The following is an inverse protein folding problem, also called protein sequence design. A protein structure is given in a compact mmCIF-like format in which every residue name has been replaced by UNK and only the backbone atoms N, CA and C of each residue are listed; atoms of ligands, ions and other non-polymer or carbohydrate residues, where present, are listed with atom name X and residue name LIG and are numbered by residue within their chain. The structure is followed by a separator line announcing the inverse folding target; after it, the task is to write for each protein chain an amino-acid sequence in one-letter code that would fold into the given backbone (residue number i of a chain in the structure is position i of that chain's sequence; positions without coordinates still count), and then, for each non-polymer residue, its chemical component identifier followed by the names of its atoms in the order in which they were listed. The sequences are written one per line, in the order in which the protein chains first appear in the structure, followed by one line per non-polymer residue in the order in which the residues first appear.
data_IF_607688192254
#
_entry.id   IF_607688192254
#
_cell.length_a   1.000
_cell.length_b   1.000
_cell.length_c   1.000
_cell.angle_alpha   90.00
_cell.angle_beta   90.00
_cell.angle_gamma   90.00
#
_symmetry.space_group_name_H-M   'P 1'
#
loop_
_entity.id
_entity.type
_entity.pdbx_description
1 polymer ?
#
# COMPACT_ATOMS: atom_id res chain seq x y z
N UNK A 1 -19.57 15.31 -2.36
CA UNK A 1 -20.29 16.55 -1.57
C UNK A 1 -20.16 17.01 0.17
N UNK A 2 -19.88 18.29 -0.07
CA UNK A 2 -19.08 18.61 1.34
C UNK A 2 -19.85 17.48 2.77
N UNK A 3 -18.75 17.06 3.28
CA UNK A 3 -18.95 16.36 4.39
C UNK A 3 -18.80 17.20 5.81
N UNK A 4 -20.20 17.34 6.88
CA UNK A 4 -20.04 18.44 8.03
C UNK A 4 -19.80 17.74 9.27
N UNK A 5 -18.43 17.50 9.56
CA UNK A 5 -18.31 17.22 11.11
C UNK A 5 -17.86 17.76 12.01
N UNK A 6 -18.83 17.53 13.16
CA UNK A 6 -18.38 18.05 14.64
C UNK A 6 -16.89 17.63 15.30
N UNK A 7 -15.68 17.97 14.27
CA UNK A 7 -14.26 17.64 14.84
C UNK A 7 -13.63 18.86 15.80
N UNK A 8 -12.79 18.29 16.55
CA UNK A 8 -11.97 19.18 17.25
C UNK A 8 -10.35 18.70 17.68
N UNK A 9 -9.57 19.21 17.72
CA UNK A 9 -8.25 18.35 18.11
C UNK A 9 -7.91 17.61 18.94
N UNK A 10 -9.01 17.46 19.95
CA UNK A 10 -8.84 16.11 21.27
C UNK A 10 -10.39 15.28 21.47
N UNK A 11 -11.00 15.81 20.20
CA UNK A 11 -12.45 15.24 20.07
C UNK A 11 -12.28 13.78 20.05
N UNK A 12 -12.75 12.66 19.73
CA UNK A 12 -12.65 11.11 19.62
C UNK A 12 -14.38 11.25 19.01
N UNK A 13 -14.25 10.38 17.57
CA UNK A 13 -15.68 10.66 17.26
C UNK A 13 -15.88 8.77 16.98
N UNK A 14 -17.29 8.55 17.65
CA UNK A 14 -17.52 7.46 17.24
C UNK A 14 -17.33 6.79 15.74
N UNK A 15 -17.62 5.32 16.61
CA UNK A 15 -16.69 4.38 14.96
C UNK A 15 -17.69 4.24 14.04
N UNK A 16 -19.56 4.62 14.44
CA UNK A 16 -20.01 4.89 13.10
C UNK A 16 -19.83 5.71 12.36
N UNK A 17 -19.89 7.10 12.73
CA UNK A 17 -19.63 8.04 12.27
C UNK A 17 -18.20 8.22 11.33
N UNK A 18 -16.49 7.16 12.20
CA UNK A 18 -15.66 7.13 11.56
C UNK A 18 -15.96 5.99 10.14
N UNK A 19 -16.79 5.03 10.24
CA UNK A 19 -17.30 3.30 9.47
C UNK A 19 -17.92 4.48 8.41
N UNK A 20 -18.71 5.50 8.38
CA UNK A 20 -19.70 6.19 7.41
C UNK A 20 -19.11 7.16 6.92
N UNK A 21 -17.57 7.63 7.15
CA UNK A 21 -16.71 8.35 6.47
C UNK A 21 -15.78 7.71 5.63
N UNK A 22 -15.50 6.41 6.46
CA UNK A 22 -14.57 5.68 5.62
C UNK A 22 -14.98 5.17 4.45
N UNK A 23 -16.61 4.87 4.32
CA UNK A 23 -17.44 4.28 3.28
C UNK A 23 -17.31 5.35 2.18
N UNK A 24 -17.73 6.73 2.52
CA UNK A 24 -18.09 7.56 2.05
C UNK A 24 -16.81 7.92 0.59
N UNK A 25 -15.51 8.11 1.75
CA UNK A 25 -14.45 8.38 1.07
C UNK A 25 -13.54 7.37 -0.23
N UNK A 26 -14.02 6.14 0.40
CA UNK A 26 -13.75 5.23 -0.45
C UNK A 26 -14.36 5.19 -1.65
N UNK A 27 -14.99 5.16 -1.72
CA UNK A 27 -16.15 5.49 -3.07
C UNK A 27 -16.23 6.55 -3.60
N UNK A 28 -15.49 7.77 -3.22
CA UNK A 28 -15.32 8.90 -3.20
C UNK A 28 -14.12 9.08 -3.41
N UNK A 29 -13.00 9.40 -4.05
CA UNK A 29 -11.61 9.23 -4.09
C UNK A 29 -11.14 10.42 -3.56
N UNK A 30 -11.85 11.96 -3.55
CA UNK A 30 -11.38 13.09 -3.10
C UNK A 30 -12.77 13.74 -2.47
N UNK A 31 -12.53 13.39 -1.14
CA UNK A 31 -14.11 14.45 -0.68
C UNK A 31 -13.25 15.51 0.47
N UNK A 32 -14.20 16.66 0.65
CA UNK A 32 -13.71 17.57 1.50
C UNK A 32 -14.37 17.41 2.27
N UNK A 33 -14.10 17.81 3.38
CA UNK A 33 -14.55 17.35 4.87
C UNK A 33 -14.96 19.09 5.72
N UNK A 34 -15.74 19.35 6.17
CA UNK A 34 -15.60 20.69 7.16
C UNK A 34 -15.93 20.23 8.29
N UNK A 35 -14.84 20.50 9.27
CA UNK A 35 -15.12 21.02 10.27
C UNK A 35 -15.63 21.84 10.56
N UNK A 36 -16.72 21.93 11.18
CA UNK A 36 -17.32 22.98 12.34
C UNK A 36 -17.28 24.74 11.84
N UNK A 37 -17.68 24.18 10.36
CA UNK A 37 -18.25 25.25 9.35
C UNK A 37 -17.25 26.63 9.31
N UNK A 38 -15.89 25.90 9.59
CA UNK A 38 -14.24 26.77 9.75
C UNK A 38 -13.36 26.50 9.09
N UNK A 39 -12.84 24.71 9.35
CA UNK A 39 -11.67 24.36 9.03
C UNK A 39 -12.44 23.32 7.65
N UNK A 40 -11.52 23.24 6.45
CA UNK A 40 -11.75 22.57 5.43
C UNK A 40 -10.66 21.45 5.50
N UNK A 41 -11.03 20.52 5.21
CA UNK A 41 -9.69 18.92 5.20
C UNK A 41 -9.94 18.77 4.01
N UNK A 42 -9.08 18.11 3.53
CA UNK A 42 -8.96 17.15 1.51
C UNK A 42 -8.84 15.85 2.76
N UNK A 43 -9.84 14.65 2.77
CA UNK A 43 -9.82 13.31 2.90
C UNK A 43 -9.40 12.28 1.68
N UNK A 44 -7.98 11.49 1.67
CA UNK A 44 -7.83 10.77 0.16
C UNK A 44 -7.76 9.85 0.87
N UNK A 45 -8.32 8.49 0.44
CA UNK A 45 -8.39 7.20 -0.09
C UNK A 45 -7.26 6.81 -0.96
N UNK A 46 -5.82 5.66 -0.32
CA UNK A 46 -5.22 5.25 -1.10
C UNK A 46 -4.83 3.49 -0.68
N UNK A 47 -5.85 3.18 -1.91
CA UNK A 47 -6.09 1.64 -2.27
C UNK A 47 -4.84 0.97 -1.84
N UNK A 48 -3.77 1.21 -2.17
CA UNK A 48 -2.24 0.48 -2.75
C UNK A 48 -1.87 -0.08 -1.41
N UNK A 49 -2.38 0.94 -0.03
CA UNK A 49 -1.66 0.63 1.19
C UNK A 49 -3.32 0.49 2.31
N UNK A 50 -4.60 0.38 2.05
CA UNK A 50 -5.57 0.78 2.46
C UNK A 50 -5.53 1.38 3.32
N UNK A 51 -4.95 2.99 3.11
CA UNK A 51 -4.75 3.82 4.27
C UNK A 51 -5.59 5.34 3.89
N UNK A 52 -5.57 6.20 5.14
CA UNK A 52 -6.17 7.46 4.53
C UNK A 52 -4.75 8.26 4.88
N UNK A 53 -5.39 9.30 4.09
CA UNK A 53 -4.57 10.85 4.50
C UNK A 53 -5.73 12.24 4.92
N UNK A 54 -5.13 12.80 5.50
CA UNK A 54 -5.79 13.85 5.92
C UNK A 54 -5.01 15.09 5.66
N UNK A 55 -4.93 16.46 5.09
CA UNK A 55 -4.78 17.59 4.87
C UNK A 55 -5.74 18.46 4.35
N UNK A 56 -5.25 20.09 5.46
CA UNK A 56 -5.82 20.62 5.12
C UNK A 56 -5.93 22.00 4.01
N UNK A 57 -7.16 22.26 3.86
CA UNK A 57 -7.07 23.01 2.95
C UNK A 57 -7.18 24.26 2.98
N UNK A 58 -5.75 24.85 2.90
CA UNK A 58 -5.44 26.50 3.33
C UNK A 58 -5.79 27.43 2.46
N UNK A 59 -6.50 28.02 2.63
CA UNK A 59 -7.12 29.15 2.02
C UNK A 59 -6.40 30.57 2.47
N UNK A 60 -5.90 30.48 3.79
CA UNK A 60 -5.35 31.87 4.79
C UNK A 60 -3.65 31.44 4.99
N UNK A 61 -3.10 32.43 4.80
CA UNK A 61 -1.44 32.39 5.09
C UNK A 61 -1.29 32.48 6.93
N UNK A 62 -2.03 32.55 7.69
CA UNK A 62 -2.25 32.83 9.07
C UNK A 62 -0.85 31.65 9.67
N UNK A 63 0.17 31.78 10.28
CA UNK A 63 0.87 30.34 10.73
C UNK A 63 -0.03 30.24 12.20
N UNK A 64 -0.73 31.11 12.96
CA UNK A 64 -1.16 29.78 14.20
C UNK A 64 -2.43 28.96 13.90
N UNK A 65 -3.48 29.59 12.48
CA UNK A 65 -4.00 28.94 12.29
C UNK A 65 -4.10 27.60 11.65
N UNK A 66 -2.77 27.67 10.89
CA UNK A 66 -2.07 26.41 10.96
C UNK A 66 -1.37 25.29 11.74
N UNK A 67 -1.03 25.91 12.83
CA UNK A 67 -0.74 24.38 13.98
C UNK A 67 -2.05 23.88 14.00
N UNK A 68 -2.95 24.44 14.48
CA UNK A 68 -4.11 24.31 14.79
C UNK A 68 -4.92 23.16 13.90
N UNK A 69 -5.05 23.42 12.47
CA UNK A 69 -4.93 23.11 11.56
C UNK A 69 -4.87 21.85 11.38
N UNK A 70 -3.27 21.76 11.59
CA UNK A 70 -2.38 20.71 11.44
C UNK A 70 -2.80 19.84 12.38
N UNK A 71 -3.03 20.04 13.42
CA UNK A 71 -3.33 19.38 14.68
C UNK A 71 -4.69 18.49 15.02
N UNK A 72 -5.58 18.71 14.23
CA UNK A 72 -6.83 18.84 14.10
C UNK A 72 -6.90 17.46 12.47
N UNK A 73 -5.87 18.09 11.49
CA UNK A 73 -5.77 16.73 10.39
C UNK A 73 -5.02 15.84 11.04
N UNK A 74 -4.18 15.57 11.71
CA UNK A 74 -3.29 14.51 12.35
C UNK A 74 -4.22 13.66 13.01
N UNK A 75 -5.24 14.34 14.04
CA UNK A 75 -6.19 13.37 14.96
C UNK A 75 -6.76 13.04 14.65
N UNK A 76 -7.82 13.61 12.96
CA UNK A 76 -8.75 12.99 12.31
C UNK A 76 -8.24 11.56 11.16
N UNK A 77 -7.01 11.72 10.80
CA UNK A 77 -5.76 10.96 10.15
C UNK A 77 -5.88 9.33 10.73
N UNK A 78 -4.97 9.56 12.44
CA UNK A 78 -5.23 8.94 13.33
C UNK A 78 -6.31 7.94 13.38
N UNK A 79 -7.45 8.73 13.83
CA UNK A 79 -8.52 8.12 14.06
C UNK A 79 -9.56 6.99 12.53
N UNK A 80 -9.46 7.89 11.39
CA UNK A 80 -9.92 7.16 10.56
C UNK A 80 -9.33 5.80 9.94
N UNK A 81 -7.56 5.81 10.50
CA UNK A 81 -7.05 4.84 10.38
C UNK A 81 -6.69 3.94 11.43
N UNK A 82 -7.33 3.80 12.91
CA UNK A 82 -7.44 3.33 13.52
C UNK A 82 -6.55 3.25 14.78
N UNK A 83 -6.17 4.50 15.05
CA UNK A 83 -5.03 5.34 15.83
C UNK A 83 -3.56 5.29 14.85
N UNK A 84 -3.42 4.96 13.87
CA UNK A 84 -2.54 4.93 13.14
C UNK A 84 -2.18 6.35 11.85
N UNK A 85 -0.71 6.93 11.89
CA UNK A 85 -0.45 7.65 10.91
C UNK A 85 -0.65 7.15 9.78
N UNK A 86 -0.85 7.92 8.72
CA UNK A 86 -0.92 7.14 7.01
C UNK A 86 0.95 6.94 7.20
N UNK A 87 1.58 7.71 7.54
CA UNK A 87 3.31 7.24 7.25
C UNK A 87 3.59 6.20 8.07
N UNK A 88 2.66 5.25 9.09
CA UNK A 88 3.12 4.73 10.14
C UNK A 88 2.75 3.14 9.10
N UNK A 89 1.36 3.40 8.48
CA UNK A 89 0.88 2.38 7.50
C UNK A 89 1.72 2.22 6.23
N UNK A 90 2.16 3.27 5.54
CA UNK A 90 3.13 2.91 4.31
C UNK A 90 4.38 2.92 4.77
N UNK A 91 5.00 2.82 5.86
CA UNK A 91 6.03 2.17 6.76
C UNK A 91 6.06 0.37 6.55
N UNK A 92 4.79 0.33 7.15
CA UNK A 92 4.49 -1.20 7.57
C UNK A 92 4.51 -1.92 5.97
N UNK A 93 4.08 -1.30 5.30
CA UNK A 93 3.29 -1.75 3.82
C UNK A 93 5.19 -2.07 3.57
N UNK A 94 5.18 -0.66 3.10
CA UNK A 94 7.23 -1.19 2.67
C UNK A 94 7.66 -2.26 3.47
N UNK A 95 7.60 -2.57 4.84
CA UNK A 95 8.40 -3.38 5.39
C UNK A 95 8.29 -5.02 4.81
N UNK A 96 6.44 -4.90 4.70
CA UNK A 96 5.73 -6.50 3.99
C UNK A 96 6.32 -6.53 3.06
N UNK A 97 6.47 -5.43 1.82
CA UNK A 97 7.03 -5.46 0.63
C UNK A 97 8.40 -6.09 0.14
N UNK A 98 8.95 -5.50 1.45
CA UNK A 98 10.72 -6.06 1.40
C UNK A 98 10.82 -7.27 1.89
N UNK A 99 10.53 -7.48 2.40
CA UNK A 99 10.22 -8.93 3.31
C UNK A 99 10.01 -9.59 2.02
N UNK A 100 8.84 -9.78 1.73
CA UNK A 100 8.24 -10.57 0.55
C UNK A 100 9.68 -10.63 -0.30
N UNK A 101 10.12 -9.44 -0.87
CA UNK A 101 10.91 -9.50 -2.10
C UNK A 101 12.10 -10.33 -1.02
N UNK A 102 12.78 -10.13 -0.08
CA UNK A 102 13.87 -10.95 0.08
C UNK A 102 13.81 -12.66 0.13
N UNK A 103 12.54 -12.74 0.47
CA UNK A 103 11.96 -14.40 0.53
C UNK A 103 12.26 -14.55 -1.21
N UNK A 104 11.65 -13.80 -2.32
CA UNK A 104 11.89 -14.23 -2.94
C UNK A 104 13.23 -14.85 -4.02
N UNK A 105 14.36 -13.56 -3.28
CA UNK A 105 15.46 -13.72 -3.82
C UNK A 105 16.51 -14.65 -2.84
N UNK A 106 15.73 -14.94 -2.01
CA UNK A 106 16.47 -16.56 -1.37
C UNK A 106 16.33 -17.88 -1.95
N UNK A 107 14.81 -17.91 -2.20
CA UNK A 107 13.95 -19.14 -3.21
C UNK A 107 14.54 -19.00 -4.60
N UNK A 108 15.22 -17.69 -5.16
CA UNK A 108 15.70 -17.77 -6.49
C UNK A 108 17.02 -18.19 -6.48
N UNK A 109 18.05 -17.87 -5.45
CA UNK A 109 19.19 -18.64 -5.61
C UNK A 109 19.07 -20.27 -5.43
N UNK A 110 18.71 -20.41 -4.86
CA UNK A 110 18.36 -21.94 -4.34
C UNK A 110 18.03 -22.63 -5.33
N UNK A 111 16.75 -21.98 -6.30
CA UNK A 111 16.17 -22.79 -7.10
C UNK A 111 17.28 -22.99 -8.47
N UNK A 112 18.25 -21.74 -8.58
CA UNK A 112 19.55 -21.53 -9.43
C UNK A 112 20.70 -22.46 -9.00
N UNK A 113 20.75 -22.51 -7.91
CA UNK A 113 22.02 -23.51 -7.30
C UNK A 113 21.39 -25.12 -7.68
N UNK A 114 19.89 -25.46 -7.41
CA UNK A 114 19.72 -26.45 -7.53
C UNK A 114 19.35 -27.05 -9.25
N UNK A 115 19.25 -26.06 -9.92
CA UNK A 115 19.37 -25.92 -11.41
C UNK A 115 20.32 -26.51 -11.84
N UNK A 116 21.42 -25.60 -11.39
CA UNK A 116 22.82 -25.93 -11.93
C UNK A 116 23.69 -27.40 -11.27
N UNK A 117 23.20 -27.98 -9.77
CA UNK A 117 23.31 -28.62 -9.71
C UNK A 117 23.29 -30.03 -10.25
N UNK A 118 21.85 -30.56 -11.18
CA UNK A 118 21.41 -31.06 -11.42
C UNK A 118 21.44 -31.17 -13.54
N UNK A 119 22.39 -30.05 -13.52
CA UNK A 119 22.37 -29.60 -15.18
C UNK A 119 23.37 -30.76 -15.52
N UNK A 120 23.51 -31.20 -16.62
CA UNK A 120 24.50 -31.73 -17.44
C UNK A 120 24.76 -31.59 -18.56
N UNK A 121 25.84 -31.72 -19.36
CA UNK A 121 25.86 -32.00 -20.92
C UNK A 121 25.13 -32.91 -21.77
N UNK A 122 24.59 -32.84 -22.17
CA UNK A 122 23.65 -33.36 -23.38
C UNK A 122 24.45 -34.30 -24.49
N UNK A 123 25.12 -35.53 -24.67
CA UNK A 123 25.57 -36.25 -25.35
C UNK A 123 24.31 -37.42 -26.07
N UNK A 124 23.79 -37.06 -26.76
CA UNK A 124 22.90 -38.16 -27.61
C UNK A 124 23.66 -39.36 -28.09
N UNK A 125 24.47 -39.71 -28.44
CA UNK A 125 25.36 -40.76 -28.22
C UNK A 125 25.40 -41.65 -27.20
N UNK A 126 25.13 -40.97 -25.78
CA UNK A 126 25.02 -41.81 -24.67
C UNK A 126 23.45 -42.08 -23.77
N UNK A 127 22.58 -42.25 -24.85
CA UNK A 127 21.40 -42.34 -24.62
C UNK A 127 20.72 -43.21 -25.40
N UNK A 128 19.86 -43.82 -25.26
CA UNK A 128 19.08 -45.63 -25.40
C UNK A 128 17.77 -44.95 -26.45
N UNK A 129 17.48 -43.89 -26.60
CA UNK A 129 16.48 -43.23 -26.93
C UNK A 129 16.05 -41.93 -27.90
N UNK A 130 14.70 -41.87 -28.68
CA UNK A 130 14.89 -41.11 -29.50
C UNK A 130 15.63 -39.60 -29.33
N UNK A 131 15.95 -39.26 -30.76
CA UNK A 131 16.39 -37.57 -30.45
C UNK A 131 15.11 -37.10 -30.05
N UNK A 132 13.69 -37.07 -30.02
CA UNK A 132 12.81 -36.20 -30.16
C UNK A 132 12.80 -36.41 -28.75
N UNK A 133 13.38 -37.21 -28.02
CA UNK A 133 12.85 -37.01 -26.82
C UNK A 133 14.19 -35.93 -25.90
N UNK A 134 15.45 -35.55 -26.21
CA UNK A 134 16.15 -34.88 -26.05
C UNK A 134 16.28 -33.90 -26.42
N UNK A 135 15.19 -32.96 -26.84
CA UNK A 135 15.19 -31.91 -27.46
C UNK A 135 14.07 -30.95 -26.10
N UNK A 136 14.80 -29.72 -26.52
CA UNK A 136 14.26 -29.09 -24.96
C UNK A 136 12.78 -28.51 -25.73
N UNK A 137 11.93 -28.37 -25.11
CA UNK A 137 10.37 -28.09 -25.77
C UNK A 137 10.34 -26.59 -25.76
N UNK A 138 11.10 -25.95 -24.90
CA UNK A 138 11.18 -24.61 -24.89
C UNK A 138 12.08 -24.27 -26.16
N UNK A 139 13.30 -24.50 -26.76
CA UNK A 139 14.26 -24.13 -27.89
C UNK A 139 14.18 -25.02 -28.81
N UNK A 140 13.59 -25.73 -28.56
CA UNK A 140 13.03 -26.99 -30.03
C UNK A 140 14.43 -27.62 -30.27
N UNK A 141 15.60 -27.61 -29.40
CA UNK A 141 17.12 -28.04 -29.86
C UNK A 141 17.27 -28.86 -28.97
N UNK A 142 18.62 -30.19 -28.69
CA UNK A 142 19.02 -30.38 -28.18
C UNK A 142 20.45 -29.20 -26.93
N UNK A 143 20.15 -29.30 -25.93
CA UNK A 143 20.62 -28.34 -25.18
C UNK A 143 22.14 -28.46 -24.78
#
# INVERSE_FOLDING_TARGET
MPIFLNFTAGSILPENELASLRYIVQQNQNDTVIIKERYKMDIRYIESVNGFTVNPVCSNHFSIFMARQNTIARNLEQQINNGRSFAQISQDFMLQLSSNIGWKKGAENALKNKIHSHSFVVNPDEFSCDTQFLKCPITLCVP
#
